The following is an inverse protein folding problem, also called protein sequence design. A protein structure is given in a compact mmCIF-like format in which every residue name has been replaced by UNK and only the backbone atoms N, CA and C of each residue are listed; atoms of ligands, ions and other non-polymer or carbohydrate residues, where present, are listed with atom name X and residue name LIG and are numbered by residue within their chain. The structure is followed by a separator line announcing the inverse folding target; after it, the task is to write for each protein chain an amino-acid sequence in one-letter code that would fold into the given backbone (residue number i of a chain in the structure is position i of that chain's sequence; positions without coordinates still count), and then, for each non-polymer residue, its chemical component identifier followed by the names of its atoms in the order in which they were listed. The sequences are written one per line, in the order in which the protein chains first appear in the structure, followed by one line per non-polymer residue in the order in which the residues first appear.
data_IF_260535211971
#
_entry.id   IF_260535211971
#
_cell.length_a   1.000
_cell.length_b   1.000
_cell.length_c   1.000
_cell.angle_alpha   90.00
_cell.angle_beta   90.00
_cell.angle_gamma   90.00
#
_symmetry.space_group_name_H-M   'P 1'
#
loop_
_entity.id
_entity.type
_entity.pdbx_description
1 polymer ?
#
# COMPACT_ATOMS: atom_id res chain seq x y z
N UNK A 1 -9.10 10.59 7.22
CA UNK A 1 -10.04 9.74 6.25
C UNK A 1 -10.60 11.23 5.28
N UNK A 2 -11.01 11.81 6.18
CA UNK A 2 -11.86 12.81 4.85
C UNK A 2 -11.31 13.10 4.00
N UNK A 3 -10.12 13.78 4.52
CA UNK A 3 -8.79 13.60 2.39
C UNK A 3 -9.33 12.91 2.12
N UNK A 4 -8.93 11.17 2.15
CA UNK A 4 -8.65 10.23 1.42
C UNK A 4 -10.10 9.61 0.60
N UNK A 5 -11.32 9.73 2.05
CA UNK A 5 -12.68 9.72 1.62
C UNK A 5 -13.36 10.40 0.26
N UNK A 6 -12.95 11.80 0.24
CA UNK A 6 -13.46 12.75 -0.82
C UNK A 6 -12.25 12.42 -2.11
N UNK A 7 -11.46 12.04 -1.96
CA UNK A 7 -10.73 11.84 -3.56
C UNK A 7 -10.55 10.51 -3.92
N UNK A 8 -11.49 9.46 -3.04
CA UNK A 8 -11.43 8.01 -3.46
C UNK A 8 -12.68 7.87 -4.49
N UNK A 9 -12.30 7.42 -5.72
CA UNK A 9 -13.15 7.62 -6.82
C UNK A 9 -14.70 6.96 -6.25
N UNK A 10 -15.38 7.76 -6.82
CA UNK A 10 -17.03 7.21 -6.87
C UNK A 10 -17.25 5.62 -7.64
N UNK A 11 -18.49 4.40 -6.72
CA UNK A 11 -18.32 3.59 -7.27
C UNK A 11 -18.86 3.47 -8.45
N UNK A 12 -17.90 2.49 -9.74
CA UNK A 12 -18.57 2.23 -11.02
C UNK A 12 -20.11 1.54 -10.69
N UNK A 13 -20.65 1.42 -11.83
CA UNK A 13 -21.93 0.70 -11.75
C UNK A 13 -21.21 -0.86 -12.34
N UNK A 14 -20.06 -1.14 -12.51
CA UNK A 14 -19.79 -2.19 -12.48
C UNK A 14 -19.11 -3.18 -11.40
N UNK A 15 -19.65 -4.36 -11.22
CA UNK A 15 -19.26 -5.06 -10.11
C UNK A 15 -17.91 -5.68 -9.92
N UNK A 16 -17.11 -5.76 -8.58
CA UNK A 16 -15.66 -6.01 -8.62
C UNK A 16 -14.95 -4.98 -9.35
N UNK A 17 -15.32 -3.58 -9.16
CA UNK A 17 -14.52 -2.55 -9.70
C UNK A 17 -14.38 -1.43 -8.59
N UNK A 18 -14.81 -1.12 -7.36
CA UNK A 18 -15.00 -0.25 -6.76
C UNK A 18 -14.15 -0.30 -6.11
N UNK A 19 -13.41 1.38 -5.64
CA UNK A 19 -12.19 1.27 -4.78
C UNK A 19 -12.14 1.08 -3.86
N UNK A 20 -11.15 0.69 -2.84
CA UNK A 20 -10.85 0.48 -1.79
C UNK A 20 -10.06 1.15 -0.66
N UNK A 21 -9.66 1.44 0.11
CA UNK A 21 -8.80 2.36 1.54
C UNK A 21 -7.95 1.29 2.30
N UNK A 22 -6.93 0.90 2.05
CA UNK A 22 -6.22 0.10 2.89
C UNK A 22 -5.42 0.91 3.40
N UNK A 23 -6.05 0.70 5.18
CA UNK A 23 -5.30 1.39 6.13
C UNK A 23 -4.36 0.48 7.10
N UNK A 24 -3.31 0.64 7.21
CA UNK A 24 -2.46 -0.06 8.47
C UNK A 24 -2.20 0.13 9.62
N UNK A 25 -2.58 -0.64 10.89
CA UNK A 25 -2.71 0.11 12.15
C UNK A 25 -2.16 -1.41 12.79
N UNK A 26 -2.51 -0.47 14.45
CA UNK A 26 -1.57 -1.77 15.16
C UNK A 26 -3.13 -2.49 15.31
N UNK A 27 -3.07 -3.73 15.78
CA UNK A 27 -4.26 -4.60 16.64
C UNK A 27 -5.53 -3.94 17.12
N UNK A 28 -5.00 -2.77 18.23
CA UNK A 28 -5.72 -2.43 19.36
C UNK A 28 -6.15 -1.30 18.44
N UNK A 29 -6.20 -0.83 17.23
CA UNK A 29 -6.78 0.73 16.31
C UNK A 29 -7.45 -0.34 15.45
N UNK A 30 -7.81 -1.55 15.09
CA UNK A 30 -8.63 -1.80 14.20
C UNK A 30 -10.21 -1.89 14.17
N UNK A 31 -10.66 -1.50 15.11
CA UNK A 31 -11.12 -1.40 15.48
C UNK A 31 -11.89 0.32 15.58
N UNK A 32 -10.84 0.70 15.75
CA UNK A 32 -11.18 2.41 15.61
C UNK A 32 -11.01 2.98 14.32
N UNK A 33 -10.26 2.29 13.34
CA UNK A 33 -10.54 2.32 12.15
C UNK A 33 -11.31 2.29 11.18
N UNK A 34 -12.33 0.73 11.70
CA UNK A 34 -13.59 0.37 11.26
C UNK A 34 -14.39 1.21 11.37
N UNK A 35 -14.47 2.03 12.80
CA UNK A 35 -15.56 3.37 13.29
C UNK A 35 -15.34 4.54 12.32
N UNK A 36 -14.39 4.76 12.49
CA UNK A 36 -14.01 5.99 11.27
C UNK A 36 -13.98 5.72 10.11
N UNK A 37 -13.62 4.52 9.56
CA UNK A 37 -14.28 4.29 8.02
C UNK A 37 -15.63 4.56 8.09
N UNK A 38 -16.73 3.81 8.56
CA UNK A 38 -18.03 4.12 8.52
C UNK A 38 -18.72 5.74 8.54
N UNK A 39 -18.07 6.38 9.72
CA UNK A 39 -18.57 7.85 9.76
C UNK A 39 -18.16 8.19 8.42
N UNK A 40 -17.60 8.19 7.29
CA UNK A 40 -16.63 9.08 6.21
C UNK A 40 -17.35 7.77 4.99
N UNK A 41 -18.10 6.94 5.44
CA UNK A 41 -19.39 6.17 4.10
C UNK A 41 -18.60 4.60 3.92
N UNK A 42 -17.42 4.46 4.47
CA UNK A 42 -16.57 3.24 3.88
C UNK A 42 -17.48 2.05 4.98
N UNK A 43 -18.31 1.68 4.57
CA UNK A 43 -19.30 0.41 5.23
C UNK A 43 -18.74 -0.71 5.67
N UNK A 44 -17.56 -1.43 4.58
CA UNK A 44 -17.92 -2.72 4.52
C UNK A 44 -16.32 -2.70 4.97
N UNK A 45 -16.32 -3.96 5.86
CA UNK A 45 -14.28 -4.05 5.62
C UNK A 45 -14.07 -5.12 5.71
N UNK A 46 -12.74 -5.53 5.54
CA UNK A 46 -11.98 -6.95 6.24
C UNK A 46 -10.75 -6.68 6.52
N UNK A 47 -10.06 -7.42 7.78
CA UNK A 47 -8.93 -7.26 8.14
C UNK A 47 -7.44 -8.20 6.90
N UNK A 48 -6.25 -7.63 7.01
CA UNK A 48 -5.10 -8.09 6.17
C UNK A 48 -4.12 -8.50 7.27
N UNK A 49 -3.67 -9.47 7.45
CA UNK A 49 -2.53 -9.72 8.24
C UNK A 49 -1.21 -9.90 7.23
N UNK A 50 0.31 -9.24 8.47
CA UNK A 50 1.30 -9.71 7.90
C UNK A 50 2.12 -10.29 8.63
N UNK A 51 2.78 -11.56 8.45
CA UNK A 51 3.38 -12.28 9.29
C UNK A 51 4.53 -12.10 8.94
N UNK A 52 5.58 -11.29 10.06
CA UNK A 52 6.94 -11.26 10.03
C UNK A 52 7.93 -12.90 10.12
N UNK A 53 8.73 -13.16 9.78
CA UNK A 53 9.67 -14.02 9.71
C UNK A 53 10.93 -13.46 11.00
N UNK A 54 10.42 -12.75 11.23
CA UNK A 54 11.56 -12.11 12.60
C UNK A 54 11.01 -11.41 13.32
N UNK A 55 11.68 -11.43 14.62
CA UNK A 55 10.76 -10.55 15.87
C UNK A 55 11.40 -8.74 15.36
N UNK A 56 10.13 -7.82 15.61
CA UNK A 56 10.61 -6.78 15.78
C UNK A 56 10.02 -5.99 17.11
N UNK A 57 9.26 -6.84 18.02
CA UNK A 57 8.82 -6.34 19.05
C UNK A 57 8.20 -6.98 19.94
N UNK A 58 8.94 -6.90 21.53
CA UNK A 58 8.51 -7.70 22.50
C UNK A 58 7.24 -7.36 23.04
N UNK A 59 6.02 -7.87 22.93
CA UNK A 59 5.03 -7.87 23.69
C UNK A 59 4.60 -8.12 24.95
N UNK A 60 5.10 -9.28 25.61
CA UNK A 60 5.38 -8.96 26.97
C UNK A 60 6.58 -10.19 27.25
N UNK A 61 7.26 -8.86 27.75
CA UNK A 61 9.05 -9.80 28.13
C UNK A 61 8.78 -11.34 29.41
N UNK A 62 8.25 -11.10 30.34
CA UNK A 62 7.76 -12.21 31.43
C UNK A 62 7.69 -12.77 30.82
N UNK A 63 6.61 -12.90 29.33
CA UNK A 63 6.20 -14.64 28.92
C UNK A 63 6.94 -14.76 27.58
N UNK A 64 7.76 -14.09 27.68
CA UNK A 64 8.65 -14.11 26.11
C UNK A 64 8.11 -14.40 24.84
N UNK A 65 6.98 -13.34 24.89
CA UNK A 65 6.20 -13.30 24.16
C UNK A 65 6.60 -12.49 22.81
N UNK A 66 6.56 -11.80 21.36
CA UNK A 66 7.15 -11.37 20.47
C UNK A 66 6.39 -11.19 19.63
N UNK A 67 6.22 -10.16 19.28
CA UNK A 67 5.21 -10.01 17.53
C UNK A 67 6.00 -9.73 16.77
N UNK A 68 4.79 -11.16 15.61
CA UNK A 68 5.24 -11.33 14.18
C UNK A 68 4.08 -11.09 13.48
N UNK A 69 2.86 -10.21 13.99
CA UNK A 69 2.30 -9.41 13.12
C UNK A 69 2.13 -8.39 12.90
N UNK A 70 1.79 -7.73 11.92
CA UNK A 70 1.23 -6.21 11.25
C UNK A 70 -0.30 -6.60 10.94
N UNK A 71 -1.16 -5.35 10.92
CA UNK A 71 -2.29 -5.26 10.36
C UNK A 71 -2.36 -4.53 8.99
N UNK A 72 -3.71 -4.69 8.11
CA UNK A 72 -4.49 -3.42 7.78
C UNK A 72 -5.97 -3.71 7.86
N UNK A 73 -6.67 -2.95 7.63
CA UNK A 73 -7.81 -3.20 7.44
C UNK A 73 -8.18 -2.65 5.92
N UNK A 74 -8.96 -3.09 5.32
CA UNK A 74 -9.60 -2.53 3.75
C UNK A 74 -10.83 -2.22 4.22
N UNK A 75 -11.14 -1.06 3.92
CA UNK A 75 -12.28 -0.60 4.07
C UNK A 75 -12.70 0.10 2.21
N UNK A 76 -14.39 -0.26 2.26
CA UNK A 76 -14.89 0.14 1.40
C UNK A 76 -16.26 0.53 1.34
N UNK A 77 -17.27 1.27 0.52
CA UNK A 77 -18.32 1.38 0.50
C UNK A 77 -19.52 0.32 0.57
N UNK A 78 -20.06 0.23 -0.72
CA UNK A 78 -20.68 -0.75 -0.57
C UNK A 78 -20.57 -1.78 -1.63
N UNK A 79 -20.09 -1.44 -2.71
CA UNK A 79 -19.63 -2.16 -4.28
C UNK A 79 -18.47 -3.14 -3.33
N UNK A 80 -18.39 -4.15 -4.02
CA UNK A 80 -17.01 -4.99 -4.24
C UNK A 80 -15.22 -4.23 -4.81
N UNK A 81 -14.86 -3.89 -4.00
CA UNK A 81 -13.34 -3.49 -4.46
C UNK A 81 -13.13 -4.35 -5.64
N UNK A 82 -12.33 -3.84 -6.32
CA UNK A 82 -11.26 -4.25 -7.12
C UNK A 82 -10.34 -5.33 -7.05
N UNK A 83 -10.65 -6.55 -6.65
CA UNK A 83 -9.79 -7.74 -6.65
C UNK A 83 -9.04 -8.69 -7.81
N UNK A 84 -7.69 -8.14 -8.22
CA UNK A 84 -7.12 -8.84 -8.98
C UNK A 84 -6.60 -10.57 -8.38
N UNK A 85 -7.21 -11.75 -8.85
CA UNK A 85 -6.60 -12.75 -7.78
C UNK A 85 -6.20 -13.60 -9.52
N UNK A 86 -6.26 -13.28 -10.66
CA UNK A 86 -6.01 -14.39 -12.20
C UNK A 86 -4.73 -14.85 -11.39
N UNK A 87 -4.38 -16.17 -11.63
CA UNK A 87 -3.21 -17.07 -11.72
C UNK A 87 -2.42 -16.87 -13.26
N UNK A 88 -1.53 -17.48 -13.00
CA UNK A 88 -1.22 -17.57 -14.37
C UNK A 88 -1.72 -18.80 -15.38
N UNK A 89 -2.60 -19.58 -15.15
CA UNK A 89 -3.31 -20.22 -15.47
C UNK A 89 -5.06 -19.63 -16.29
N UNK A 90 -4.66 -18.63 -16.05
CA UNK A 90 -5.37 -17.59 -16.47
C UNK A 90 -7.19 -17.58 -15.66
N UNK A 91 -6.91 -18.06 -14.43
CA UNK A 91 -8.33 -18.77 -13.76
C UNK A 91 -8.29 -17.73 -12.06
N UNK A 92 -9.74 -17.21 -11.78
CA UNK A 92 -9.38 -16.76 -10.45
C UNK A 92 -9.32 -18.02 -9.56
N UNK A 93 -8.42 -17.37 -8.44
CA UNK A 93 -7.79 -18.56 -7.33
C UNK A 93 -8.26 -17.66 -6.27
N UNK A 94 -8.47 -18.49 -4.95
CA UNK A 94 -8.62 -17.48 -3.40
C UNK A 94 -7.34 -17.02 -3.23
N UNK A 95 -7.07 -15.81 -2.19
CA UNK A 95 -6.38 -15.33 -1.71
C UNK A 95 -6.70 -15.45 -0.49
N UNK A 96 -5.37 -15.96 0.66
CA UNK A 96 -5.59 -15.62 1.93
C UNK A 96 -5.67 -14.27 2.18
N UNK A 97 -6.18 -14.07 3.45
CA UNK A 97 -6.06 -12.11 3.51
C UNK A 97 -4.62 -12.43 4.35
N UNK A 98 -3.92 -12.95 4.43
CA UNK A 98 -2.27 -13.18 4.89
C UNK A 98 -1.27 -12.96 3.87
N UNK A 99 -0.26 -12.16 4.33
CA UNK A 99 0.99 -12.01 3.77
C UNK A 99 2.29 -12.08 4.06
N UNK A 100 3.03 -12.72 3.68
CA UNK A 100 4.65 -13.27 4.05
C UNK A 100 4.91 -11.60 3.97
N UNK A 101 5.43 -11.02 5.29
CA UNK A 101 6.08 -9.99 5.46
C UNK A 101 7.79 -9.92 4.81
N UNK A 102 8.76 -10.11 4.09
CA UNK A 102 9.84 -10.18 3.92
C UNK A 102 10.16 -8.32 3.70
N UNK A 103 12.38 -8.38 4.25
CA UNK A 103 12.61 -7.82 4.25
C UNK A 103 13.13 -7.05 2.69
N UNK A 104 12.84 -5.96 2.67
CA UNK A 104 13.95 -5.37 1.28
C UNK A 104 15.20 -5.33 1.30
N UNK A 105 15.18 -5.84 0.19
CA UNK A 105 17.03 -5.66 0.09
C UNK A 105 17.25 -4.27 0.33
N UNK A 106 18.64 -3.90 0.71
CA UNK A 106 18.86 -2.64 1.26
C UNK A 106 19.68 -2.04 0.05
N UNK A 107 19.77 -2.80 -0.75
CA UNK A 107 21.40 -1.75 -1.99
C UNK A 107 19.96 -1.69 -2.74
N UNK A 108 18.62 -2.43 -3.38
CA UNK A 108 17.51 -1.94 -4.04
C UNK A 108 16.95 -0.79 -3.59
N UNK A 109 16.32 -1.22 -2.02
CA UNK A 109 15.53 -0.47 -1.09
C UNK A 109 16.11 0.21 0.17
N UNK A 110 16.62 1.30 -0.18
CA UNK A 110 16.94 2.01 0.88
C UNK A 110 16.03 2.16 2.37
N UNK A 111 16.77 1.92 3.17
CA UNK A 111 16.09 1.99 4.91
C UNK A 111 16.00 3.19 5.05
N UNK A 112 15.05 4.32 5.17
CA UNK A 112 15.03 6.34 5.23
C UNK A 112 14.05 6.10 6.69
N UNK A 113 13.07 5.23 6.79
CA UNK A 113 12.37 5.23 7.91
C UNK A 113 11.93 4.36 8.81
N UNK A 114 11.83 4.42 10.52
CA UNK A 114 11.86 3.28 11.38
C UNK A 114 10.75 2.35 10.65
N UNK A 115 9.67 2.90 10.11
CA UNK A 115 8.39 2.18 10.45
C UNK A 115 8.11 1.49 8.64
N UNK A 116 9.54 1.77 7.84
CA UNK A 116 9.11 1.57 6.50
C UNK A 116 8.48 0.32 6.48
N UNK A 117 7.41 0.03 5.37
CA UNK A 117 6.90 -0.98 4.88
C UNK A 117 7.59 -1.15 3.75
N UNK A 118 7.67 -3.02 3.31
CA UNK A 118 8.64 -3.36 2.31
C UNK A 118 7.99 -3.02 1.03
N UNK A 119 8.67 -2.87 0.03
CA UNK A 119 8.62 -2.35 -1.73
C UNK A 119 8.07 -3.70 -2.22
N UNK A 120 7.95 -4.73 -1.93
CA UNK A 120 7.46 -6.32 -2.38
C UNK A 120 6.53 -6.25 -1.89
N UNK A 121 6.26 -6.04 -0.96
CA UNK A 121 4.77 -6.22 0.38
C UNK A 121 3.64 -5.08 -0.48
N UNK A 122 4.25 -4.08 -0.60
CA UNK A 122 3.13 -2.66 -1.56
C UNK A 122 2.92 -2.82 -2.34
N UNK A 123 3.69 -3.50 -3.48
CA UNK A 123 3.44 -4.31 -4.92
C UNK A 123 2.65 -5.22 -4.74
N UNK A 124 2.63 -6.17 -3.80
CA UNK A 124 1.24 -7.31 -3.77
C UNK A 124 0.25 -7.02 -3.09
N UNK A 125 0.31 -5.64 -2.83
CA UNK A 125 -0.75 -5.15 -2.11
C UNK A 125 -1.72 -4.17 -3.58
N UNK A 126 -0.81 -3.38 -4.06
CA UNK A 126 -1.11 -2.76 -5.46
C UNK A 126 -1.80 -2.87 -6.13
N UNK A 127 -0.90 -4.46 -6.70
CA UNK A 127 -1.60 -5.66 -7.66
C UNK A 127 -2.75 -5.95 -7.77
N UNK A 128 -3.42 -6.51 -5.87
CA UNK A 128 -5.01 -7.12 -5.73
C UNK A 128 -5.54 -5.99 -6.02
N UNK A 129 -5.35 -4.87 -5.97
CA UNK A 129 -6.76 -3.45 -5.66
C UNK A 129 -6.41 -2.76 -6.78
N UNK A 130 -5.83 -3.05 -8.25
CA UNK A 130 -4.79 -1.69 -8.99
C UNK A 130 -4.99 -2.53 -9.99
N UNK A 131 -5.29 -1.68 -11.58
CA UNK A 131 -4.46 -2.47 -12.58
C UNK A 131 -3.45 -1.35 -12.94
N UNK A 132 -2.85 -1.24 -14.43
CA UNK A 132 -1.95 -0.25 -14.69
C UNK A 132 -3.00 0.87 -15.15
N UNK A 133 -1.93 1.77 -14.52
CA UNK A 133 -2.78 3.20 -14.83
C UNK A 133 -3.59 3.41 -13.91
N UNK A 134 -3.93 2.82 -13.27
CA UNK A 134 -4.57 3.24 -11.90
C UNK A 134 -3.84 4.04 -10.85
N UNK A 135 -4.75 4.82 -10.07
CA UNK A 135 -4.19 6.37 -9.38
C UNK A 135 -4.07 5.55 -7.99
N UNK A 136 -3.01 5.94 -7.24
CA UNK A 136 -3.05 5.53 -5.87
C UNK A 136 -2.53 6.54 -5.29
N UNK A 137 -3.15 6.89 -4.35
CA UNK A 137 -2.86 7.59 -3.08
C UNK A 137 -2.65 7.30 -1.61
N UNK A 138 -1.37 8.29 -1.28
CA UNK A 138 -0.54 7.76 -0.10
C UNK A 138 -0.49 9.12 0.89
N UNK A 139 -1.04 9.61 1.76
CA UNK A 139 -1.52 10.47 2.20
C UNK A 139 -0.07 10.79 3.75
N UNK A 140 0.27 9.74 3.68
CA UNK A 140 1.41 10.00 4.93
C UNK A 140 2.42 9.05 4.13
N UNK A 141 3.33 9.35 3.35
CA UNK A 141 4.36 8.51 2.13
C UNK A 141 5.32 8.22 3.02
N UNK A 142 6.00 8.92 3.89
CA UNK A 142 7.12 8.46 4.84
C UNK A 142 8.46 7.98 3.98
N UNK A 143 8.97 7.02 3.97
CA UNK A 143 10.06 6.78 2.77
C UNK A 143 9.99 6.77 1.66
N UNK A 144 8.42 6.64 0.98
CA UNK A 144 8.13 6.88 -0.42
C UNK A 144 7.80 5.44 -1.16
N UNK A 145 8.29 4.40 0.00
CA UNK A 145 7.99 3.09 -0.58
C UNK A 145 6.42 2.54 -1.56
N UNK A 146 5.69 3.33 -1.11
CA UNK A 146 4.46 3.01 -1.88
C UNK A 146 4.49 3.73 -3.09
N UNK A 147 4.88 5.07 -3.06
CA UNK A 147 5.32 5.60 -5.02
C UNK A 147 6.34 4.48 -5.05
N UNK A 148 7.09 4.28 -4.58
CA UNK A 148 7.77 3.30 -5.54
C UNK A 148 7.59 2.36 -5.74
N UNK A 149 6.58 1.27 -5.37
CA UNK A 149 6.18 0.31 -5.66
C UNK A 149 5.14 0.43 -6.90
N UNK A 150 4.07 1.65 -6.48
CA UNK A 150 3.60 2.25 -7.71
C UNK A 150 3.89 2.38 -9.39
N UNK A 151 5.13 2.80 -9.30
CA UNK A 151 5.66 3.05 -10.26
C UNK A 151 6.44 2.01 -10.85
N UNK A 152 6.95 1.20 -10.14
CA UNK A 152 7.72 -0.17 -10.90
C UNK A 152 6.37 -0.96 -11.34
N UNK A 153 5.17 -0.57 -11.48
CA UNK A 153 4.46 -1.86 -11.46
C UNK A 153 3.02 -0.79 -12.84
N UNK A 154 3.71 0.42 -13.28
CA UNK A 154 3.24 1.28 -13.83
C UNK A 154 2.09 1.60 -13.30
N UNK A 155 1.97 2.13 -11.73
CA UNK A 155 0.41 2.60 -11.50
C UNK A 155 0.62 4.43 -11.35
N UNK A 156 0.00 4.99 -11.52
CA UNK A 156 0.34 6.54 -11.14
C UNK A 156 0.08 6.93 -9.56
N UNK A 157 0.86 7.39 -8.85
CA UNK A 157 0.97 7.71 -7.22
C UNK A 157 1.03 9.41 -6.98
N UNK A 158 0.36 9.35 -6.49
CA UNK A 158 0.43 10.96 -5.17
C UNK A 158 0.44 10.75 -3.66
N UNK A 159 1.83 11.52 -3.44
CA UNK A 159 2.28 10.94 -1.95
C UNK A 159 2.60 12.33 -1.16
N UNK A 160 1.85 12.09 0.44
CA UNK A 160 2.19 13.78 1.11
C UNK A 160 3.32 12.99 2.29
N UNK A 161 4.12 14.08 2.10
CA UNK A 161 5.28 13.76 3.38
C UNK A 161 5.63 14.84 4.34
N UNK A 162 4.98 15.14 5.36
CA UNK A 162 4.82 16.85 5.96
C UNK A 162 6.42 16.84 7.07
N UNK A 163 6.75 15.83 7.00
CA UNK A 163 8.42 15.39 7.56
C UNK A 163 9.35 16.22 6.33
N UNK A 164 10.08 17.50 6.03
CA UNK A 164 10.85 17.59 5.19
C UNK A 164 12.02 16.45 5.37
N UNK A 165 12.61 16.10 6.09
CA UNK A 165 13.70 15.28 6.20
C UNK A 165 13.43 13.77 5.31
N UNK A 166 12.05 13.01 5.81
CA UNK A 166 11.84 12.13 5.04
C UNK A 166 11.20 12.62 3.38
N UNK A 167 10.91 13.63 3.14
CA UNK A 167 10.45 13.58 2.06
C UNK A 167 11.86 13.81 1.07
N UNK A 168 12.70 14.63 1.55
CA UNK A 168 14.10 14.77 0.96
C UNK A 168 14.37 13.48 0.84
N UNK A 169 15.02 12.75 1.76
CA UNK A 169 15.19 11.30 1.44
C UNK A 169 14.63 10.12 0.86
N UNK A 170 13.13 10.55 1.02
CA UNK A 170 12.52 9.71 -0.42
C UNK A 170 13.29 9.94 -1.64
N UNK A 171 13.26 11.43 -2.01
CA UNK A 171 13.23 11.70 -3.36
C UNK A 171 14.62 11.44 -3.76
N UNK A 172 15.78 11.87 -3.01
CA UNK A 172 17.12 11.00 -3.14
C UNK A 172 17.45 10.27 -3.36
N UNK A 173 16.61 8.87 -2.32
CA UNK A 173 17.30 7.62 -2.59
C UNK A 173 16.37 6.50 -3.00
N UNK A 174 14.96 6.78 -2.57
CA UNK A 174 14.01 5.91 -2.77
C UNK A 174 13.60 5.85 -4.31
N UNK A 175 13.56 6.91 -4.73
CA UNK A 175 12.55 8.20 -5.94
C UNK A 175 13.19 7.95 -7.02
N UNK A 176 14.63 8.13 -6.85
CA UNK A 176 15.68 8.36 -7.70
C UNK A 176 15.76 7.68 -8.61
N UNK A 177 16.05 6.48 -9.03
CA UNK A 177 15.99 5.61 -10.14
C UNK A 177 14.45 5.43 -10.88
N UNK A 178 13.52 5.88 -9.97
CA UNK A 178 12.36 6.02 -10.83
C UNK A 178 11.90 6.93 -11.93
N UNK A 179 12.74 7.91 -10.80
CA UNK A 179 12.32 9.47 -11.58
C UNK A 179 13.37 9.35 -12.91
N UNK A 180 14.80 8.63 -13.41
CA UNK A 180 15.43 8.79 -14.00
C UNK A 180 15.10 8.58 -14.91
N UNK A 181 13.74 6.49 -15.09
CA UNK A 181 13.47 5.88 -16.02
C UNK A 181 11.89 6.93 -16.69
N UNK A 182 11.69 7.87 -15.81
CA UNK A 182 10.28 8.39 -16.54
C UNK A 182 11.28 9.48 -17.34
N UNK A 183 11.95 9.98 -16.65
CA UNK A 183 12.97 11.06 -18.20
C UNK A 183 12.87 10.48 -19.08
N UNK A 184 13.75 9.44 -19.00
CA UNK A 184 13.94 8.52 -20.58
C UNK A 184 13.00 7.82 -21.25
N UNK A 185 11.81 7.59 -20.51
CA UNK A 185 10.50 7.37 -21.38
C UNK A 185 9.82 8.87 -22.14
N UNK A 186 10.28 10.30 -21.52
CA UNK A 186 9.38 11.19 -21.84
C UNK A 186 10.70 11.42 -23.63
N UNK A 187 11.91 11.96 -23.07
CA UNK A 187 12.45 11.75 -24.06
C UNK A 187 12.36 11.67 -25.47
N UNK A 188 11.58 9.90 -25.75
CA UNK A 188 11.18 9.17 -26.62
C UNK A 188 9.78 9.96 -27.59
N UNK A 189 9.49 10.66 -26.71
CA UNK A 189 7.86 11.17 -27.50
C UNK A 189 8.20 12.02 -28.83
N UNK A 190 9.75 13.30 -28.70
CA UNK A 190 9.40 14.51 -29.41
C UNK A 190 10.36 14.02 -30.57
N UNK A 191 9.39 13.74 -31.11
CA UNK A 191 10.69 13.49 -32.78
C UNK A 191 9.48 12.45 -34.12
N UNK A 192 8.20 13.30 -34.08
CA UNK A 192 8.13 12.51 -35.66
C UNK A 192 7.08 13.69 -35.81
#
# INVERSE_FOLDING_TARGET
FDFCTRYLKKEPKEKGQAPAMVVFCAFEQIQSVIDEGKKHGLLKSYPLVFIKNYSAQVLKANMKVVGATEYAVVLYRDKLPKFNNIGVDGKKHMIFNWFEWKRDNSKQYPKIHPTQKPVGLLKRIIEIFTDEGDVVIDPVAGSGSTLRACAEMNRNCYGFEIKKQFYNLAQEKMLKEVQLQINLRGDSNEGD
#
